data_IF_323382680333
#
_entry.id   IF_323382680333
#
_cell.length_a   1.000
_cell.length_b   1.000
_cell.length_c   1.000
_cell.angle_alpha   90.00
_cell.angle_beta   90.00
_cell.angle_gamma   90.00
#
_symmetry.space_group_name_H-M   'P 1'
#
loop_
_entity.id
_entity.type
_entity.pdbx_description
1 polymer ?
#
# COMPACT_ATOMS: atom_id res chain seq x y z
N UNK A 1 -3.93 -9.56 -12.70
CA UNK A 1 -3.80 -8.31 -12.52
C UNK A 1 -3.31 -8.05 -11.24
N UNK A 2 -2.73 -6.78 -10.79
CA UNK A 2 -2.20 -6.00 -10.11
C UNK A 2 -3.22 -6.24 -8.80
N UNK A 3 -3.01 -6.75 -7.10
CA UNK A 3 -3.87 -6.28 -6.48
C UNK A 3 -2.98 -5.74 -5.30
N UNK A 4 -3.86 -5.35 -4.36
CA UNK A 4 -3.38 -3.81 -3.13
C UNK A 4 -3.95 -5.19 -1.93
N UNK A 5 -4.18 -6.34 -1.80
CA UNK A 5 -4.39 -6.97 -0.80
C UNK A 5 -3.57 -7.36 0.13
N UNK A 6 -2.35 -7.72 -0.28
CA UNK A 6 -0.95 -7.92 0.88
C UNK A 6 -0.84 -7.22 1.14
N UNK A 7 -0.69 -5.16 1.03
CA UNK A 7 -1.03 -4.09 1.41
C UNK A 7 -1.78 -4.04 2.67
N UNK A 8 -3.10 -4.67 2.80
CA UNK A 8 -3.88 -4.43 4.00
C UNK A 8 -4.02 -5.11 4.54
N UNK A 9 -3.00 -6.51 4.68
CA UNK A 9 -2.80 -7.53 5.35
C UNK A 9 -1.85 -6.90 5.97
N UNK A 10 -0.65 -6.46 5.45
CA UNK A 10 0.72 -6.08 6.07
C UNK A 10 0.21 -4.90 6.94
N UNK A 11 -0.60 -3.80 6.57
CA UNK A 11 -1.06 -2.99 7.21
C UNK A 11 -1.83 -3.29 8.56
N UNK A 12 -2.49 -4.01 8.66
CA UNK A 12 -3.06 -4.85 9.86
C UNK A 12 -2.12 -5.85 10.82
N UNK A 13 -0.99 -6.37 10.23
CA UNK A 13 0.13 -6.92 10.98
C UNK A 13 0.99 -6.13 11.77
N UNK A 14 1.35 -5.07 11.17
CA UNK A 14 2.18 -3.82 11.84
C UNK A 14 1.25 -2.83 12.52
N UNK A 15 0.13 -3.27 12.82
CA UNK A 15 -0.80 -2.12 13.39
C UNK A 15 -1.19 -0.81 13.19
N UNK A 16 -1.45 -0.56 12.10
CA UNK A 16 -0.88 0.71 11.31
C UNK A 16 -2.45 0.75 10.99
N UNK A 17 -2.84 2.29 10.30
CA UNK A 17 -4.07 2.37 9.89
C UNK A 17 -3.83 3.35 8.61
N UNK A 18 -4.70 3.47 7.37
CA UNK A 18 -4.77 4.10 6.38
C UNK A 18 -4.61 6.34 7.49
N UNK A 19 -5.43 6.04 8.36
CA UNK A 19 -5.11 7.56 8.75
C UNK A 19 -3.84 7.50 9.07
N UNK A 20 -3.15 6.72 9.89
CA UNK A 20 -1.59 7.33 10.03
C UNK A 20 -1.02 7.10 8.83
N UNK A 21 -1.05 6.57 8.14
CA UNK A 21 -0.16 6.50 6.61
C UNK A 21 -0.68 8.20 6.16
N UNK A 22 -1.91 8.44 6.40
CA UNK A 22 -2.08 9.88 5.55
C UNK A 22 -1.39 11.11 6.60
N UNK A 23 -1.93 10.91 7.51
CA UNK A 23 -1.40 11.77 8.65
C UNK A 23 -0.22 12.20 9.40
N UNK A 24 0.75 11.13 9.49
CA UNK A 24 1.86 10.78 9.81
C UNK A 24 3.05 10.63 8.72
N UNK A 25 2.39 10.06 8.18
CA UNK A 25 3.59 9.55 6.96
C UNK A 25 3.34 10.13 5.64
N UNK A 26 2.14 11.91 5.14
CA UNK A 26 2.08 11.87 4.26
C UNK A 26 1.90 11.32 2.86
N UNK A 27 1.24 10.19 2.95
CA UNK A 27 0.77 9.21 1.79
C UNK A 27 -0.55 10.22 1.19
N UNK A 28 -0.93 10.44 0.55
CA UNK A 28 -2.10 11.30 0.20
C UNK A 28 -3.31 10.56 0.16
N UNK A 29 -4.40 10.52 0.42
CA UNK A 29 -5.68 9.97 0.65
C UNK A 29 -6.32 9.77 -1.01
N UNK A 30 -5.73 10.03 -1.91
CA UNK A 30 -6.02 9.72 -3.52
C UNK A 30 -5.22 8.61 -3.73
N UNK A 31 -4.25 8.38 -3.11
CA UNK A 31 -3.54 7.00 -3.36
C UNK A 31 -3.77 6.10 -2.90
N UNK A 32 -4.45 6.07 -1.46
CA UNK A 32 -5.19 5.21 -1.04
C UNK A 32 -6.31 4.51 -1.74
N UNK A 33 -7.25 5.76 -1.78
CA UNK A 33 -7.75 5.57 -2.97
C UNK A 33 -8.13 4.61 -4.56
N UNK A 34 -7.35 5.17 -4.63
CA UNK A 34 -6.87 4.30 -5.82
C UNK A 34 -6.36 3.01 -5.80
N UNK A 35 -5.60 2.60 -4.61
CA UNK A 35 -5.12 0.75 -4.11
C UNK A 35 -6.98 0.51 -3.74
N UNK A 36 -7.22 1.04 -3.41
CA UNK A 36 -9.06 0.50 -3.09
C UNK A 36 -9.54 -0.27 -4.44
N UNK A 37 -9.29 0.61 -5.48
CA UNK A 37 -10.01 0.62 -6.54
C UNK A 37 -9.45 -0.46 -7.68
N UNK A 38 -8.16 -0.79 -7.65
CA UNK A 38 -7.32 -1.84 -8.28
C UNK A 38 -6.45 -1.08 -9.21
N UNK A 39 -6.42 0.44 -9.09
CA UNK A 39 -6.00 1.50 -10.15
C UNK A 39 -4.52 1.50 -9.89
N UNK A 40 -3.40 1.44 -10.98
CA UNK A 40 -1.77 1.83 -11.06
C UNK A 40 -1.00 2.07 -10.07
N UNK A 41 -1.04 3.36 -9.59
CA UNK A 41 0.27 3.57 -8.21
C UNK A 41 1.47 3.78 -9.13
N UNK A 42 2.32 4.13 -8.75
CA UNK A 42 3.56 4.41 -9.24
C UNK A 42 4.89 4.06 -8.69
N UNK A 43 5.89 3.23 -8.47
CA UNK A 43 7.23 2.58 -8.22
C UNK A 43 7.74 3.74 -7.10
N UNK A 44 7.69 5.16 -7.58
CA UNK A 44 7.92 5.64 -6.45
C UNK A 44 6.86 5.89 -5.17
N UNK A 45 5.45 5.65 -5.43
CA UNK A 45 4.53 5.51 -4.49
C UNK A 45 5.00 3.95 -3.66
N UNK A 46 5.58 2.93 -4.24
CA UNK A 46 5.43 1.52 -3.62
C UNK A 46 7.09 1.41 -2.94
N UNK A 47 7.48 1.88 -3.19
CA UNK A 47 9.10 2.78 -2.19
C UNK A 47 8.60 3.45 -1.10
N UNK A 48 8.19 4.31 -1.16
CA UNK A 48 7.55 5.13 -0.01
C UNK A 48 6.51 3.96 1.00
N UNK A 49 5.96 3.11 0.81
CA UNK A 49 5.27 2.48 1.56
C UNK A 49 6.21 1.51 1.86
N UNK A 50 7.13 0.75 1.35
CA UNK A 50 7.87 -0.46 1.52
C UNK A 50 8.69 -0.07 2.79
N UNK A 51 9.19 1.55 2.22
CA UNK A 51 9.66 2.07 3.57
C UNK A 51 9.22 2.68 4.94
N UNK A 52 7.86 2.79 4.81
CA UNK A 52 7.12 3.46 5.81
C UNK A 52 6.66 2.07 6.50
N UNK A 53 6.08 1.04 5.60
CA UNK A 53 5.95 -0.13 6.48
C UNK A 53 7.23 -1.01 7.17
N UNK A 54 8.46 -0.99 6.20
CA UNK A 54 9.26 -1.55 6.92
C UNK A 54 9.23 -2.86 6.36
N UNK A 55 8.68 -3.01 5.30
CA UNK A 55 8.12 -4.43 4.58
C UNK A 55 8.82 -4.55 2.95
N UNK A 56 8.78 -5.75 1.96
CA UNK A 56 9.38 -5.71 0.87
C UNK A 56 8.28 -5.73 -0.03
N UNK A 57 8.56 -5.68 -1.50
CA UNK A 57 7.52 -5.17 -2.32
C UNK A 57 6.31 -6.00 -2.60
N UNK A 58 6.50 -7.59 -2.15
CA UNK A 58 5.32 -8.78 -1.98
C UNK A 58 4.45 -8.57 -1.43
N UNK A 59 4.86 -8.07 0.35
CA UNK A 59 3.91 -7.32 1.13
C UNK A 59 3.16 -5.98 0.82
N UNK A 60 3.01 -5.69 -0.29
CA UNK A 60 2.51 -4.39 -0.74
C UNK A 60 1.75 -4.88 -1.91
N UNK A 61 2.38 -5.15 -2.90
CA UNK A 61 1.43 -6.00 -4.02
C UNK A 61 1.69 -7.30 -4.49
N UNK A 62 0.73 -7.64 -5.44
CA UNK A 62 0.94 -9.60 -5.62
C UNK A 62 0.18 -8.83 -7.17
N UNK A 63 0.58 -9.82 -8.11
CA UNK A 63 0.56 -10.27 -9.42
C UNK A 63 -0.99 -11.50 -9.16
N UNK A 64 -1.84 -11.34 -9.48
CA UNK A 64 -3.03 -12.54 -9.68
C UNK A 64 -3.37 -12.99 -10.40
N UNK A 65 -2.69 -14.52 -10.99
CA UNK A 65 -3.46 -14.84 -12.62
C UNK A 65 -5.06 -15.51 -12.24
N UNK A 66 -5.82 -14.61 -12.66
CA UNK A 66 -6.82 -14.66 -12.98
C UNK A 66 -7.03 -14.63 -14.36
#
# INVERSE_FOLDING_TARGET
MITYDPFYKTLNKKNMSEYELIFKHGISASTLHRMKKGEAITTKTLDTLCFILDCKVEEVIEYRNE
#
